data_IF_396422568656
#
_entry.id   IF_396422568656
#
_cell.length_a   1.000
_cell.length_b   1.000
_cell.length_c   1.000
_cell.angle_alpha   90.00
_cell.angle_beta   90.00
_cell.angle_gamma   90.00
#
_symmetry.space_group_name_H-M   'P 1'
#
loop_
_entity.id
_entity.type
_entity.pdbx_description
1 polymer ?
#
# COMPACT_ATOMS: atom_id res chain seq x y z
N UNK A 1 55.33 17.68 -1.11
CA UNK A 1 54.94 16.68 -1.11
C UNK A 1 54.00 16.27 -0.02
N UNK A 2 52.41 16.25 -0.54
CA UNK A 2 51.83 16.12 -1.66
C UNK A 2 50.40 14.79 -1.21
N UNK A 3 50.17 15.33 0.32
CA UNK A 3 49.07 14.28 0.74
C UNK A 3 47.55 14.69 -0.49
N UNK A 4 47.82 13.92 -1.52
CA UNK A 4 46.64 13.46 -2.08
C UNK A 4 45.08 13.52 -1.07
N UNK A 5 44.27 14.34 -1.44
CA UNK A 5 43.10 14.25 -0.67
C UNK A 5 42.19 13.48 -1.99
N UNK A 6 42.31 11.95 -1.29
CA UNK A 6 41.24 10.90 -1.95
C UNK A 6 40.30 11.04 -1.42
N UNK A 7 39.26 11.97 -1.67
CA UNK A 7 38.19 11.73 -1.32
C UNK A 7 37.30 10.52 -1.72
N UNK A 8 36.71 10.19 -1.06
CA UNK A 8 36.45 8.53 -1.41
C UNK A 8 35.38 9.01 -2.75
N UNK A 9 34.61 8.27 -4.15
CA UNK A 9 33.90 8.33 -4.53
C UNK A 9 32.29 8.23 -3.60
N UNK A 10 31.95 7.82 -2.97
CA UNK A 10 31.14 7.74 -1.49
C UNK A 10 31.06 9.47 -1.29
N UNK A 11 32.07 10.57 -1.32
CA UNK A 11 32.41 11.94 -0.58
C UNK A 11 31.88 12.70 -1.78
N UNK A 12 32.53 12.36 -2.87
CA UNK A 12 31.94 13.21 -3.89
C UNK A 12 30.72 12.84 -4.77
N UNK A 13 29.87 11.89 -4.39
CA UNK A 13 28.20 11.67 -4.65
C UNK A 13 27.53 12.46 -3.45
N UNK A 14 28.24 12.28 -2.52
CA UNK A 14 28.00 13.21 -0.94
C UNK A 14 27.38 14.82 -1.29
N UNK A 15 28.89 15.22 -1.65
CA UNK A 15 28.57 16.98 -1.91
C UNK A 15 27.85 17.22 -3.06
N UNK A 16 26.72 16.30 -4.05
CA UNK A 16 26.78 16.77 -5.27
C UNK A 16 25.52 17.88 -4.89
N UNK A 17 25.49 19.13 -5.63
CA UNK A 17 24.64 19.97 -5.21
C UNK A 17 22.81 19.73 -5.88
N UNK A 18 22.98 18.55 -6.80
CA UNK A 18 21.56 17.65 -6.56
C UNK A 18 21.13 17.10 -5.73
N UNK A 19 21.78 16.38 -5.18
CA UNK A 19 21.78 15.89 -3.29
C UNK A 19 21.63 16.52 -2.36
N UNK A 20 22.31 17.70 -2.46
CA UNK A 20 21.68 19.00 -1.38
C UNK A 20 20.19 19.15 -1.33
N UNK A 21 20.13 19.90 -2.75
CA UNK A 21 18.73 21.14 -3.35
C UNK A 21 17.65 19.47 -3.14
N UNK A 22 17.80 18.26 -3.52
CA UNK A 22 16.58 17.14 -3.36
C UNK A 22 16.56 16.47 -1.90
N UNK A 23 17.76 16.69 -1.22
CA UNK A 23 17.48 16.90 0.48
C UNK A 23 16.38 17.71 0.80
N UNK A 24 16.53 19.08 0.71
CA UNK A 24 16.12 20.20 1.11
C UNK A 24 14.73 20.38 0.68
N UNK A 25 14.06 19.82 -0.73
CA UNK A 25 12.70 19.70 -0.97
C UNK A 25 12.23 19.09 -0.25
N UNK A 26 13.07 17.42 0.10
CA UNK A 26 12.33 16.30 0.58
C UNK A 26 12.02 16.55 2.29
N UNK A 27 12.39 17.66 2.75
CA UNK A 27 12.36 17.78 4.29
C UNK A 27 11.63 18.85 4.21
N UNK A 28 11.45 19.97 3.60
CA UNK A 28 10.09 20.68 3.30
C UNK A 28 8.61 20.01 2.97
N UNK A 29 8.69 19.34 2.15
CA UNK A 29 7.49 18.47 1.58
C UNK A 29 6.85 17.65 3.18
N UNK A 30 8.01 16.99 3.55
CA UNK A 30 7.93 15.85 4.82
C UNK A 30 7.18 16.48 6.12
N UNK A 31 7.53 17.92 6.14
CA UNK A 31 7.08 19.09 6.74
C UNK A 31 5.69 19.91 6.62
N UNK A 32 5.12 19.02 5.90
CA UNK A 32 4.15 20.72 5.45
C UNK A 32 2.99 19.15 6.55
N UNK A 33 1.64 20.48 7.41
CA UNK A 33 1.07 19.54 7.80
C UNK A 33 0.17 18.27 7.57
N UNK A 34 -0.32 18.18 6.25
CA UNK A 34 -1.24 17.56 5.81
C UNK A 34 -0.54 15.83 5.96
N UNK A 35 0.93 15.80 5.06
CA UNK A 35 1.61 14.77 4.88
C UNK A 35 2.13 13.92 6.42
N UNK A 36 2.44 15.41 6.56
CA UNK A 36 2.97 14.57 8.32
C UNK A 36 1.87 14.28 9.18
N UNK A 37 0.87 14.71 9.28
CA UNK A 37 -0.34 14.09 9.70
C UNK A 37 -0.53 12.42 9.32
N UNK A 38 -0.53 12.89 8.09
CA UNK A 38 -1.20 11.16 7.21
C UNK A 38 0.05 10.23 7.74
N UNK A 39 1.94 10.78 7.85
CA UNK A 39 2.90 9.93 8.47
C UNK A 39 2.42 9.43 9.54
N UNK A 40 2.26 10.28 10.61
CA UNK A 40 2.02 10.03 11.90
C UNK A 40 0.94 9.12 11.99
N UNK A 41 -0.65 9.30 11.20
CA UNK A 41 -1.62 8.13 11.17
C UNK A 41 -1.24 7.10 11.02
N UNK A 42 0.04 6.47 9.75
CA UNK A 42 0.17 5.65 9.17
C UNK A 42 0.87 4.81 10.05
N UNK A 43 2.05 5.74 10.77
CA UNK A 43 2.69 4.92 12.18
C UNK A 43 2.20 4.58 13.25
N UNK A 44 0.89 5.04 13.31
CA UNK A 44 0.02 3.94 14.58
C UNK A 44 -0.83 3.36 13.89
N UNK A 45 -1.00 2.93 12.77
CA UNK A 45 -1.26 1.64 12.21
C UNK A 45 -0.63 0.57 11.64
N UNK A 46 0.73 1.03 11.57
CA UNK A 46 1.85 0.35 10.99
C UNK A 46 1.63 -0.99 12.05
N UNK A 47 1.91 -1.46 13.35
CA UNK A 47 1.60 -2.48 13.74
C UNK A 47 0.78 -3.55 13.21
N UNK A 48 -0.24 -2.80 13.22
CA UNK A 48 -1.76 -3.79 12.44
C UNK A 48 -1.08 -4.55 11.10
N UNK A 49 -0.50 -3.85 10.26
CA UNK A 49 0.04 -4.27 8.94
C UNK A 49 1.30 -5.28 9.13
N UNK A 50 2.02 -5.50 9.99
CA UNK A 50 2.96 -5.83 9.94
C UNK A 50 2.80 -7.47 10.69
N UNK A 51 1.48 -7.18 11.78
CA UNK A 51 0.89 -8.82 12.24
C UNK A 51 -0.36 -9.35 11.25
N UNK A 52 -0.73 -8.32 10.49
CA UNK A 52 -1.02 -8.77 9.33
C UNK A 52 -0.41 -9.72 8.01
N UNK A 53 0.97 -9.36 8.06
CA UNK A 53 2.04 -10.07 6.87
C UNK A 53 2.40 -11.22 7.83
N UNK A 54 2.47 -11.25 9.15
CA UNK A 54 2.41 -12.56 9.83
C UNK A 54 1.64 -13.37 9.80
N UNK A 55 0.16 -13.20 9.72
CA UNK A 55 -1.19 -13.73 9.53
C UNK A 55 -1.54 -14.23 8.23
N UNK A 56 -0.64 -13.79 6.92
CA UNK A 56 -0.71 -14.12 5.96
C UNK A 56 0.66 -15.39 5.79
N UNK A 57 1.53 -14.88 6.52
CA UNK A 57 2.84 -16.25 6.40
C UNK A 57 2.20 -17.54 7.33
N UNK A 58 1.45 -16.86 8.16
CA UNK A 58 1.25 -18.50 8.67
C UNK A 58 0.47 -19.05 7.79
N UNK A 59 -0.83 -18.57 7.50
CA UNK A 59 -1.84 -19.12 6.50
C UNK A 59 -1.04 -19.70 5.28
N UNK A 60 -0.42 -18.88 4.95
CA UNK A 60 -0.37 -19.63 3.49
C UNK A 60 0.85 -19.99 2.76
N UNK A 61 1.72 -20.55 4.20
CA UNK A 61 3.39 -20.57 4.27
C UNK A 61 3.33 -21.84 5.29
N UNK A 62 3.57 -21.40 6.62
CA UNK A 62 3.77 -22.11 7.78
C UNK A 62 3.18 -22.93 7.98
N UNK A 63 1.35 -23.04 7.57
CA UNK A 63 0.64 -24.21 8.25
C UNK A 63 0.50 -25.30 7.09
N UNK A 64 0.75 -24.73 5.47
CA UNK A 64 0.57 -25.41 4.73
C UNK A 64 2.17 -26.81 4.36
N UNK A 65 3.33 -26.45 5.66
CA UNK A 65 4.32 -27.47 5.28
C UNK A 65 3.67 -28.36 6.40
N UNK A 66 2.77 -29.02 6.93
CA UNK A 66 2.01 -29.47 7.62
C UNK A 66 0.51 -30.11 7.70
N UNK A 67 -0.21 -29.59 7.07
CA UNK A 67 -1.38 -29.38 6.99
C UNK A 67 -1.88 -29.54 5.29
N UNK A 68 -2.82 -29.91 4.93
CA UNK A 68 -4.01 -30.22 3.82
C UNK A 68 -4.84 -30.41 4.33
N UNK A 69 -5.72 -29.95 2.99
CA UNK A 69 -7.25 -30.20 2.78
C UNK A 69 -8.17 -29.36 3.91
N UNK A 70 -9.32 -30.15 5.01
CA UNK A 70 -10.14 -29.66 5.56
C UNK A 70 -8.83 -29.35 7.28
N UNK A 71 -8.42 -30.20 7.38
CA UNK A 71 -7.77 -29.13 8.36
C UNK A 71 -6.46 -28.26 8.61
N UNK A 72 -5.92 -27.83 7.35
CA UNK A 72 -5.37 -26.64 6.79
C UNK A 72 -6.61 -25.60 6.92
N UNK A 73 -7.68 -25.50 6.25
CA UNK A 73 -8.51 -24.64 6.12
C UNK A 73 -8.88 -24.17 7.68
N UNK A 74 -9.37 -25.19 8.69
CA UNK A 74 -9.54 -24.68 9.93
C UNK A 74 -8.52 -24.24 10.69
N UNK A 75 -7.48 -24.62 10.32
CA UNK A 75 -6.07 -23.63 11.15
C UNK A 75 -6.04 -22.39 10.08
N UNK A 76 -6.26 -22.10 9.03
CA UNK A 76 -6.29 -20.55 8.18
C UNK A 76 -6.84 -19.43 9.29
N UNK A 77 -7.96 -20.36 9.17
CA UNK A 77 -8.99 -18.97 10.28
C UNK A 77 -8.16 -18.44 11.59
N UNK A 78 -7.08 -19.00 12.12
CA UNK A 78 -6.50 -18.25 12.82
C UNK A 78 -5.62 -17.02 12.35
N UNK A 79 -4.70 -16.70 11.10
CA UNK A 79 -4.57 -15.92 10.14
C UNK A 79 -5.49 -14.89 9.54
N UNK A 80 -6.43 -15.70 8.76
CA UNK A 80 -7.99 -15.06 8.10
C UNK A 80 -8.53 -14.10 9.29
N UNK A 81 -8.73 -14.26 10.52
CA UNK A 81 -9.04 -13.58 11.89
C UNK A 81 -7.69 -12.20 11.85
N UNK A 82 -6.84 -12.72 11.84
CA UNK A 82 -5.74 -11.59 11.60
C UNK A 82 -5.76 -10.54 10.73
N UNK A 83 -5.96 -10.59 9.69
CA UNK A 83 -5.70 -10.24 8.42
C UNK A 83 -7.50 -9.31 8.16
N UNK A 84 -8.65 -9.99 8.38
CA UNK A 84 -10.05 -9.27 8.83
C UNK A 84 -9.84 -8.07 9.66
N UNK A 85 -8.86 -8.21 10.83
CA UNK A 85 -8.76 -7.36 12.17
C UNK A 85 -8.02 -5.86 11.40
N UNK A 86 -7.07 -6.04 10.01
CA UNK A 86 -6.24 -5.53 10.12
C UNK A 86 -6.41 -4.77 8.58
N UNK A 87 -5.84 -5.50 8.11
CA UNK A 87 -6.50 -5.11 5.84
C UNK A 87 -7.33 -5.12 5.83
N UNK A 88 -8.22 -5.52 6.37
CA UNK A 88 -9.59 -5.88 5.35
C UNK A 88 -10.44 -4.50 6.43
N UNK A 89 -10.06 -3.85 7.54
CA UNK A 89 -11.02 -2.99 7.78
C UNK A 89 -9.47 -1.84 7.82
N UNK A 90 -8.67 -1.34 6.77
CA UNK A 90 -7.45 -0.85 6.80
C UNK A 90 -8.50 0.80 6.62
N UNK A 91 -9.57 0.70 5.92
CA UNK A 91 -9.61 1.74 4.91
C UNK A 91 -10.84 2.33 6.00
N UNK A 92 -11.30 1.90 7.15
CA UNK A 92 -12.03 2.57 8.29
C UNK A 92 -11.44 2.75 9.44
N UNK A 93 -9.59 2.00 9.64
CA UNK A 93 -9.00 2.32 10.17
C UNK A 93 -8.21 3.92 10.37
N UNK A 94 -7.66 3.93 8.94
CA UNK A 94 -7.03 4.99 8.78
C UNK A 94 -7.64 6.82 8.96
N UNK A 95 -9.05 6.88 8.87
CA UNK A 95 -9.37 8.22 8.43
C UNK A 95 -9.53 8.46 10.19
N UNK A 96 -10.30 7.93 11.52
CA UNK A 96 -9.86 8.40 12.66
C UNK A 96 -8.18 8.73 12.82
N UNK A 97 -7.38 7.98 12.92
CA UNK A 97 -6.39 8.13 12.51
C UNK A 97 -5.91 9.63 12.12
N UNK A 98 -5.69 9.69 10.92
CA UNK A 98 -6.10 10.97 10.40
C UNK A 98 -6.37 12.19 10.75
N UNK A 99 -7.66 11.57 11.46
CA UNK A 99 -8.52 12.47 11.68
C UNK A 99 -8.06 13.09 13.20
N UNK A 100 -7.31 12.70 14.19
CA UNK A 100 -6.49 12.65 15.51
C UNK A 100 -5.05 13.49 14.93
N UNK A 101 -4.51 12.89 13.95
CA UNK A 101 -3.05 13.13 13.62
C UNK A 101 -3.12 14.44 13.27
N UNK A 102 -4.06 15.08 12.29
CA UNK A 102 -4.33 16.15 11.85
C UNK A 102 -4.72 17.38 12.80
N UNK A 103 -5.62 17.20 14.12
CA UNK A 103 -5.92 17.96 14.99
C UNK A 103 -4.76 17.78 15.74
N UNK A 104 -4.18 17.38 16.06
CA UNK A 104 -2.97 17.54 16.90
C UNK A 104 -1.67 18.35 16.33
N UNK A 105 -1.56 17.91 14.79
CA UNK A 105 -0.48 19.00 14.07
C UNK A 105 -1.44 20.38 13.66
N UNK A 106 -2.81 20.30 13.89
CA UNK A 106 -3.06 21.91 13.83
C UNK A 106 -3.10 23.18 15.64
N UNK A 107 -2.71 21.65 16.35
CA UNK A 107 -3.02 22.41 17.58
C UNK A 107 -4.32 22.64 18.06
N UNK A 108 -5.84 21.86 16.98
CA UNK A 108 -7.10 21.70 17.92
C UNK A 108 -7.15 21.01 19.31
N UNK A 109 -7.83 21.79 20.06
CA UNK A 109 -7.78 21.33 21.64
C UNK A 109 -8.81 19.93 22.14
N UNK A 110 -9.53 19.65 20.67
CA UNK A 110 -10.28 18.05 20.78
C UNK A 110 -9.71 16.86 20.04
N UNK A 111 -9.00 16.74 19.83
CA UNK A 111 -8.67 15.82 18.90
C UNK A 111 -9.21 14.36 18.52
N UNK A 112 -9.75 13.54 19.90
CA UNK A 112 -10.85 12.69 19.76
C UNK A 112 -11.80 13.01 18.65
N UNK A 113 -12.50 14.34 19.38
CA UNK A 113 -13.65 14.85 18.35
C UNK A 113 -13.48 14.52 17.04
N UNK A 114 -12.40 15.17 16.45
CA UNK A 114 -11.88 15.06 15.18
C UNK A 114 -11.64 13.67 14.51
N UNK A 115 -11.12 12.80 15.00
CA UNK A 115 -10.87 11.67 15.12
C UNK A 115 -12.49 10.34 15.23
N UNK A 116 -13.50 11.28 15.58
CA UNK A 116 -14.91 10.50 15.74
C UNK A 116 -15.84 11.19 15.14
N UNK A 117 -15.32 12.07 14.39
CA UNK A 117 -16.03 12.89 13.10
C UNK A 117 -15.65 12.24 12.24
N UNK A 118 -14.36 12.41 11.97
CA UNK A 118 -13.31 11.40 10.47
C UNK A 118 -14.11 10.42 9.99
N UNK A 119 -14.62 9.52 11.17
CA UNK A 119 -14.44 7.84 11.27
C UNK A 119 -16.53 7.94 10.71
N UNK A 120 -17.48 8.77 11.50
CA UNK A 120 -18.59 9.15 11.18
C UNK A 120 -18.76 9.38 9.67
N UNK A 121 -17.89 10.22 9.53
CA UNK A 121 -17.97 10.67 8.09
C UNK A 121 -17.38 9.80 6.91
N UNK A 122 -17.05 8.96 7.19
CA UNK A 122 -16.57 7.64 6.38
C UNK A 122 -17.68 6.85 6.14
N UNK A 123 -18.22 6.62 7.17
CA UNK A 123 -19.63 5.67 7.16
C UNK A 123 -20.49 6.37 6.90
N UNK A 124 -21.00 7.64 6.77
CA UNK A 124 -22.42 8.40 6.34
C UNK A 124 -22.03 8.51 4.69
N UNK A 125 -20.57 8.05 4.15
CA UNK A 125 -20.13 8.17 2.68
C UNK A 125 -20.39 7.13 2.34
N UNK A 126 -20.79 5.77 2.77
CA UNK A 126 -20.57 3.98 2.45
C UNK A 126 -21.76 3.90 1.78
N UNK A 127 -21.65 2.71 0.85
CA UNK A 127 -23.09 2.62 0.30
C UNK A 127 -23.64 1.89 0.93
N UNK A 128 -25.09 2.03 1.07
CA UNK A 128 -26.43 1.71 1.75
C UNK A 128 -26.78 0.21 2.01
N UNK A 129 -26.12 -0.70 0.54
CA UNK A 129 -26.43 -2.09 -0.08
C UNK A 129 -25.09 -2.65 -0.57
N UNK A 130 -24.98 -3.83 -0.26
CA UNK A 130 -23.60 -4.44 -1.05
C UNK A 130 -24.81 -5.37 -2.21
N UNK A 131 -23.90 -5.51 -3.21
CA UNK A 131 -24.08 -7.02 -3.68
C UNK A 131 -23.38 -8.24 -3.73
N UNK A 132 -23.85 -9.22 -3.16
CA UNK A 132 -22.48 -10.58 -3.06
C UNK A 132 -23.37 -12.05 -3.29
N UNK A 133 -22.41 -12.43 -4.03
CA UNK A 133 -23.06 -13.31 -4.83
C UNK A 133 -22.93 -14.72 -3.97
N UNK A 134 -23.99 -15.66 -4.19
CA UNK A 134 -24.39 -17.15 -3.52
C UNK A 134 -23.65 -17.65 -3.68
N UNK A 135 -22.26 -18.10 -4.78
CA UNK A 135 -21.43 -18.75 -4.69
C UNK A 135 -19.62 -17.86 -5.29
N UNK A 136 -18.87 -18.28 -4.79
CA UNK A 136 -17.73 -17.72 -5.44
C UNK A 136 -17.45 -18.43 -6.70
N UNK A 137 -18.20 -18.14 -7.77
CA UNK A 137 -18.01 -18.89 -9.31
C UNK A 137 -18.73 -17.87 -9.93
N UNK A 138 -17.93 -17.46 -11.69
CA UNK A 138 -18.03 -16.65 -12.35
C UNK A 138 -19.87 -17.41 -12.55
N UNK A 139 -20.89 -16.40 -12.79
CA UNK A 139 -21.92 -16.41 -13.10
C UNK A 139 -23.53 -16.70 -11.95
N UNK A 140 -22.36 -16.53 -10.64
CA UNK A 140 -23.45 -16.70 -9.17
C UNK A 140 -24.68 -15.43 -9.30
N UNK A 141 -25.41 -15.31 -8.70
CA UNK A 141 -26.79 -15.47 -8.75
C UNK A 141 -26.45 -13.86 -7.48
N UNK A 142 -26.55 -12.91 -8.02
CA UNK A 142 -26.50 -11.31 -6.81
C UNK A 142 -27.37 -11.61 -6.05
N UNK A 143 -27.51 -11.39 -4.67
CA UNK A 143 -28.33 -10.93 -3.63
C UNK A 143 -27.73 -9.57 -3.47
N UNK A 144 -28.87 -8.41 -3.01
CA UNK A 144 -28.73 -7.24 -2.94
C UNK A 144 -28.72 -7.25 -1.05
N UNK A 145 -27.66 -6.96 -0.59
CA UNK A 145 -27.72 -7.10 1.30
C UNK A 145 -28.15 -5.46 1.72
N UNK A 146 -29.03 -5.32 1.84
CA UNK A 146 -29.27 -4.07 3.28
C UNK A 146 -28.58 -3.87 4.41
N UNK A 147 -27.93 -2.44 4.57
CA UNK A 147 -27.61 -2.77 6.08
C UNK A 147 -26.19 -3.30 6.13
N UNK A 148 -25.80 -3.99 5.14
CA UNK A 148 -24.25 -4.63 5.22
C UNK A 148 -22.75 -3.95 4.86
N UNK A 149 -22.19 -3.63 5.37
CA UNK A 149 -20.49 -3.32 4.46
C UNK A 149 -19.96 -4.51 4.22
N UNK A 150 -19.43 -4.63 3.00
CA UNK A 150 -18.24 -5.64 2.60
C UNK A 150 -16.62 -5.16 3.03
N UNK A 151 -16.10 -6.27 3.13
CA UNK A 151 -14.34 -5.99 3.01
C UNK A 151 -13.73 -5.28 2.19
N UNK A 152 -14.30 -5.25 0.83
CA UNK A 152 -14.63 -4.16 -0.44
C UNK A 152 -14.37 -2.73 0.46
N UNK A 153 -15.39 -2.45 1.22
CA UNK A 153 -15.34 -1.55 1.46
C UNK A 153 -14.86 -0.91 2.26
N UNK A 154 -14.83 -1.22 3.73
CA UNK A 154 -13.83 -1.02 5.23
C UNK A 154 -12.41 -1.40 4.87
N UNK A 155 -12.03 -2.33 3.84
CA UNK A 155 -10.57 -3.06 4.02
C UNK A 155 -9.42 -2.02 2.83
N UNK A 156 -8.44 -2.48 2.35
CA UNK A 156 -7.63 -1.78 1.52
C UNK A 156 -8.53 -0.86 0.35
N UNK A 157 -9.14 -1.54 -0.18
CA UNK A 157 -10.40 -0.42 -0.90
C UNK A 157 -10.59 1.12 -0.75
N UNK A 158 -11.13 0.87 0.28
CA UNK A 158 -11.52 1.65 1.06
C UNK A 158 -10.68 2.59 1.76
N UNK A 159 -9.77 2.85 1.51
CA UNK A 159 -8.57 3.50 1.83
C UNK A 159 -8.45 4.76 1.50
N UNK A 160 -8.60 4.81 -0.10
CA UNK A 160 -8.77 6.11 -1.09
C UNK A 160 -9.74 6.65 0.16
N UNK A 161 -11.16 6.49 0.43
CA UNK A 161 -12.05 6.76 1.08
C UNK A 161 -12.04 7.32 2.19
N UNK A 162 -11.12 6.15 3.16
CA UNK A 162 -10.48 6.85 4.71
C UNK A 162 -9.51 7.89 4.56
N UNK A 163 -8.84 8.32 3.59
CA UNK A 163 -7.53 9.17 3.95
C UNK A 163 -8.56 10.47 3.03
N UNK A 164 -9.13 10.34 2.16
CA UNK A 164 -9.53 11.71 1.69
C UNK A 164 -10.77 12.14 2.71
N UNK A 165 -11.76 11.35 3.30
CA UNK A 165 -12.36 12.07 4.13
C UNK A 165 -11.82 12.23 5.37
N UNK A 166 -11.03 11.23 5.89
CA UNK A 166 -9.89 11.88 6.70
C UNK A 166 -9.50 13.16 6.92
N UNK A 167 -8.84 13.52 6.05
CA UNK A 167 -8.45 15.20 5.39
C UNK A 167 -9.32 15.88 5.44
N UNK A 168 -10.57 15.89 4.61
CA UNK A 168 -11.46 17.00 4.69
C UNK A 168 -12.39 17.10 5.45
N UNK A 169 -13.10 15.57 6.00
CA UNK A 169 -13.85 16.00 6.86
C UNK A 169 -13.24 16.79 8.65
N UNK A 170 -12.20 15.99 8.68
CA UNK A 170 -11.45 16.72 10.06
C UNK A 170 -10.84 18.22 9.40
N UNK A 171 -10.51 18.19 8.57
CA UNK A 171 -10.14 20.28 8.14
C UNK A 171 -11.67 20.85 8.12
N UNK A 172 -12.56 20.21 7.89
CA UNK A 172 -13.65 20.74 7.81
C UNK A 172 -14.69 21.27 9.13
N UNK A 173 -14.64 19.89 9.69
CA UNK A 173 -14.74 19.86 11.58
C UNK A 173 -13.88 21.55 12.23
N UNK A 174 -12.44 21.01 12.29
CA UNK A 174 -11.43 21.97 12.91
C UNK A 174 -12.08 23.51 12.70
N UNK A 175 -12.46 23.57 11.70
CA UNK A 175 -13.27 24.78 10.87
C UNK A 175 -14.25 25.29 11.70
N UNK A 176 -15.18 24.31 11.61
CA UNK A 176 -16.22 24.91 11.87
C UNK A 176 -16.40 24.77 13.71
N UNK A 177 -15.41 24.02 14.12
CA UNK A 177 -15.63 24.24 15.82
C UNK A 177 -14.64 25.27 16.50
N UNK A 178 -13.99 25.90 15.26
CA UNK A 178 -13.16 27.48 15.99
C UNK A 178 -14.04 28.41 15.80
N UNK A 179 -15.51 28.35 15.00
CA UNK A 179 -16.48 29.56 15.11
C UNK A 179 -17.70 29.82 16.66
N UNK A 180 -16.49 30.54 17.15
CA UNK A 180 -17.09 30.62 18.88
C UNK A 180 -19.12 30.67 18.74
N UNK A 181 -19.48 31.57 17.80
CA UNK A 181 -20.99 31.66 17.36
C UNK A 181 -21.87 30.07 17.11
N UNK A 182 -20.43 29.61 17.38
CA UNK A 182 -21.04 27.55 16.63
C UNK A 182 -21.03 27.01 17.75
N UNK A 183 -20.49 27.25 19.11
CA UNK A 183 -19.93 26.58 20.43
C UNK A 183 -21.08 27.11 21.07
N UNK A 184 -21.19 25.76 21.75
CA UNK A 184 -22.35 25.89 22.95
C UNK A 184 -21.40 25.88 24.47
N UNK A 185 -21.20 27.07 25.21
CA UNK A 185 -21.11 26.86 26.67
C UNK A 185 -21.92 26.56 27.37
N UNK A 186 -21.31 25.34 28.29
CA UNK A 186 -22.35 25.19 29.37
C UNK A 186 -21.43 26.17 30.94
N UNK A 187 -22.05 26.54 31.90
CA UNK A 187 -21.68 26.84 32.98
C UNK A 187 -20.60 26.87 33.70
N UNK A 188 -19.96 26.98 34.80
CA UNK A 188 -18.38 26.80 35.51
C UNK A 188 -18.82 25.64 36.50
N UNK A 189 -20.23 25.44 36.41
CA UNK A 189 -20.46 23.86 37.40
C UNK A 189 -20.74 22.40 36.49
N UNK A 190 -20.43 22.84 34.91
CA UNK A 190 -20.32 20.93 33.95
C UNK A 190 -19.16 20.65 33.77
N UNK A 191 -18.85 19.35 34.25
CA UNK A 191 -18.20 18.82 33.95
C UNK A 191 -17.45 19.13 33.05
N UNK A 192 -15.84 18.96 32.85
CA UNK A 192 -14.85 20.04 32.02
C UNK A 192 -15.29 18.61 30.62
N UNK A 193 -15.42 17.19 30.76
CA UNK A 193 -15.52 16.23 29.18
C UNK A 193 -16.89 16.68 28.75
N UNK A 194 -18.41 17.00 29.46
CA UNK A 194 -19.92 17.62 29.39
C UNK A 194 -19.66 19.13 28.32
N UNK A 195 -18.88 19.88 28.86
CA UNK A 195 -18.62 21.44 28.08
C UNK A 195 -17.95 21.19 26.81
N UNK A 196 -17.11 19.81 26.94
CA UNK A 196 -15.97 19.82 25.67
C UNK A 196 -17.05 18.95 24.35
N UNK A 197 -17.83 18.42 24.86
CA UNK A 197 -18.88 17.34 23.81
C UNK A 197 -19.67 18.64 23.56
N UNK A 198 -20.29 19.22 24.39
CA UNK A 198 -21.38 20.65 23.76
C UNK A 198 -21.06 21.28 22.83
N UNK A 199 -19.54 21.88 23.19
CA UNK A 199 -18.61 23.11 22.93
C UNK A 199 -18.52 22.71 21.11
N UNK A 200 -18.68 20.94 20.51
CA UNK A 200 -18.69 20.98 19.21
C UNK A 200 -19.73 20.40 18.93
N UNK A 201 -21.03 20.10 19.45
CA UNK A 201 -22.20 19.96 18.72
C UNK A 201 -22.77 20.40 17.47
N UNK A 202 -22.72 21.62 17.80
CA UNK A 202 -23.19 22.34 16.30
C UNK A 202 -22.03 22.22 15.07
N UNK A 203 -20.89 22.44 15.39
CA UNK A 203 -20.32 21.71 14.43
C UNK A 203 -20.07 20.50 13.62
N UNK A 204 -20.62 19.40 14.93
CA UNK A 204 -20.72 18.04 14.29
C UNK A 204 -21.68 18.26 13.75
N UNK A 205 -23.00 18.76 14.03
CA UNK A 205 -24.23 18.67 13.17
C UNK A 205 -24.31 18.88 12.18
N UNK A 206 -23.53 20.28 11.62
CA UNK A 206 -23.33 20.97 10.39
C UNK A 206 -22.51 19.74 9.45
N UNK A 207 -21.52 19.29 10.36
CA UNK A 207 -20.86 18.12 9.43
C UNK A 207 -21.25 16.96 8.50
N UNK A 208 -22.06 16.67 9.53
CA UNK A 208 -22.71 15.16 9.24
C UNK A 208 -23.44 15.47 8.66
N UNK A 209 -24.36 16.89 8.68
CA UNK A 209 -25.45 17.00 7.88
C UNK A 209 -24.94 17.30 6.16
N UNK A 210 -23.91 18.03 6.05
CA UNK A 210 -23.07 18.01 4.75
C UNK A 210 -22.81 16.75 3.90
N UNK A 211 -22.05 16.24 4.98
CA UNK A 211 -21.55 14.56 4.47
C UNK A 211 -22.80 13.83 3.92
N UNK A 212 -23.86 13.59 4.91
CA UNK A 212 -25.34 12.80 4.14
C UNK A 212 -25.83 13.71 3.27
N UNK A 213 -26.29 15.08 3.06
CA UNK A 213 -26.49 15.39 1.69
C UNK A 213 -25.60 14.97 0.63
N UNK A 214 -24.50 15.19 0.42
CA UNK A 214 -23.56 14.63 -0.41
C UNK A 214 -23.94 12.97 -0.92
N UNK A 215 -24.08 12.51 0.42
CA UNK A 215 -24.16 10.74 0.27
C UNK A 215 -25.68 10.45 -0.39
N UNK A 216 -26.78 11.82 -0.03
CA UNK A 216 -28.53 11.28 -0.83
C UNK A 216 -27.94 11.65 -1.70
N UNK A 217 -27.38 12.79 -2.29
CA UNK A 217 -26.94 13.35 -3.85
C UNK A 217 -26.59 12.23 -4.59
N UNK A 218 -25.82 11.53 -4.34
CA UNK A 218 -24.81 10.69 -5.01
C UNK A 218 -25.45 9.45 -5.09
N UNK A 219 -26.00 8.95 -3.94
CA UNK A 219 -27.38 7.60 -4.14
C UNK A 219 -28.52 8.19 -5.01
N UNK A 220 -29.26 9.02 -4.89
CA UNK A 220 -30.45 10.03 -5.41
C UNK A 220 -30.24 9.83 -6.79
N UNK A 221 -29.12 11.13 -7.09
CA UNK A 221 -29.50 11.38 -8.29
C UNK A 221 -28.53 10.98 -9.26
N UNK A 222 -27.27 10.01 -8.70
CA UNK A 222 -26.62 9.30 -9.70
C UNK A 222 -26.41 8.11 -9.50
N UNK A 223 -27.01 7.51 -8.74
CA UNK A 223 -27.19 6.10 -8.20
C UNK A 223 -25.66 5.28 -8.36
N UNK A 224 -25.03 5.89 -7.59
CA UNK A 224 -23.43 5.95 -7.08
C UNK A 224 -23.34 6.12 -5.40
N UNK A 225 -21.84 5.42 -5.31
CA UNK A 225 -21.20 6.40 -4.10
C UNK A 225 -19.79 6.85 -4.25
N UNK A 226 -19.28 7.49 -3.28
CA UNK A 226 -17.99 8.03 -3.27
C UNK A 226 -17.07 6.52 -3.88
N UNK A 227 -16.93 5.33 -2.82
CA UNK A 227 -16.43 4.16 -3.52
C UNK A 227 -16.21 3.54 -4.55
N UNK A 228 -17.80 3.86 -5.23
CA UNK A 228 -18.12 3.23 -6.73
C UNK A 228 -17.44 4.96 -7.75
N UNK A 229 -17.39 5.77 -7.31
CA UNK A 229 -17.27 7.05 -8.08
C UNK A 229 -15.35 7.45 -8.02
N UNK A 230 -14.73 6.37 -7.14
CA UNK A 230 -13.28 6.11 -7.01
C UNK A 230 -12.89 5.26 -8.04
N UNK A 231 -14.03 4.34 -8.08
CA UNK A 231 -13.76 2.93 -9.29
C UNK A 231 -13.89 3.50 -10.46
N UNK A 232 -14.87 4.39 -11.16
CA UNK A 232 -15.77 4.89 -12.53
C UNK A 232 -14.72 5.85 -13.02
N UNK A 233 -14.39 6.69 -12.12
CA UNK A 233 -13.17 8.04 -12.70
C UNK A 233 -11.87 7.64 -12.45
N UNK A 234 -11.69 6.77 -11.85
CA UNK A 234 -9.93 6.49 -11.39
C UNK A 234 -9.16 4.75 -11.87
N UNK A 235 -10.10 4.27 -11.58
CA UNK A 235 -9.66 2.39 -11.58
C UNK A 235 -9.87 2.16 -13.03
N UNK A 236 -11.62 2.57 -13.39
CA UNK A 236 -12.09 2.13 -14.87
C UNK A 236 -11.40 2.49 -15.78
N UNK A 237 -11.16 3.47 -16.44
CA UNK A 237 -10.29 4.51 -17.25
C UNK A 237 -9.42 3.95 -17.64
N UNK A 238 -8.58 3.45 -16.92
CA UNK A 238 -7.50 2.64 -16.00
C UNK A 238 -7.02 1.05 -17.34
N UNK A 239 -8.38 0.75 -17.19
CA UNK A 239 -9.01 -0.52 -17.83
C UNK A 239 -9.00 -1.08 -19.55
N UNK A 240 -8.91 0.11 -19.84
CA UNK A 240 -9.22 -0.48 -21.72
C UNK A 240 -7.68 -0.17 -22.13
N UNK A 241 -6.94 0.17 -21.24
CA UNK A 241 -5.06 -0.11 -22.06
C UNK A 241 -4.06 -1.16 -20.87
N UNK A 242 -5.25 -2.30 -20.58
CA UNK A 242 -4.19 -3.27 -19.07
C UNK A 242 -3.67 -4.28 -19.80
N UNK A 243 -3.46 -4.95 -20.80
CA UNK A 243 -2.74 -6.35 -21.31
C UNK A 243 -1.59 -5.79 -22.16
N UNK A 244 -1.26 -4.68 -22.60
CA UNK A 244 0.08 -4.47 -23.45
C UNK A 244 0.76 -4.23 -22.14
N UNK A 245 2.37 -4.14 -22.54
CA UNK A 245 2.81 -4.25 -21.65
C UNK A 245 3.71 -2.87 -20.93
N UNK A 246 3.27 -1.46 -21.63
CA UNK A 246 3.21 -0.14 -21.73
C UNK A 246 1.79 0.23 -20.62
N UNK A 247 0.40 -0.22 -20.72
CA UNK A 247 -0.32 -0.17 -19.70
C UNK A 247 0.05 -0.85 -18.50
N UNK A 248 0.36 -2.33 -17.89
CA UNK A 248 0.81 -2.80 -17.40
C UNK A 248 1.93 -1.81 -16.50
N UNK A 249 3.00 -1.64 -16.78
CA UNK A 249 3.64 -0.72 -16.39
C UNK A 249 3.32 0.36 -15.73
N UNK A 250 2.43 1.50 -16.92
CA UNK A 250 1.81 2.88 -16.29
C UNK A 250 0.61 2.30 -15.21
N UNK A 251 0.13 1.32 -15.10
CA UNK A 251 -0.32 0.90 -13.55
C UNK A 251 -0.04 0.40 -12.26
N UNK A 252 1.13 -0.22 -12.59
CA UNK A 252 2.04 -1.24 -11.40
C UNK A 252 2.61 0.41 -10.76
N UNK A 253 3.33 1.49 -12.03
CA UNK A 253 4.01 2.57 -11.81
C UNK A 253 2.45 3.80 -11.07
N UNK A 254 2.29 3.81 -11.13
CA UNK A 254 0.33 4.62 -10.47
C UNK A 254 0.25 3.71 -9.09
N UNK A 255 0.42 2.53 -8.98
CA UNK A 255 -0.35 1.38 -7.87
C UNK A 255 0.93 2.22 -6.99
N UNK A 256 2.07 1.66 -7.50
CA UNK A 256 3.53 1.67 -6.63
C UNK A 256 3.69 3.27 -5.77
N UNK A 257 3.04 4.28 -6.67
CA UNK A 257 3.24 5.49 -6.25
C UNK A 257 2.33 5.63 -5.39
N UNK A 258 0.91 5.59 -5.50
CA UNK A 258 -0.18 5.60 -4.62
C UNK A 258 0.21 4.89 -3.10
N UNK A 259 0.71 3.86 -3.01
CA UNK A 259 1.69 3.23 -2.17
C UNK A 259 2.62 4.01 -1.06
N UNK A 260 3.40 4.62 -2.18
CA UNK A 260 4.75 5.24 -1.37
C UNK A 260 3.65 6.64 -1.05
N UNK A 261 2.58 7.10 -1.13
CA UNK A 261 1.32 8.08 -0.09
C UNK A 261 0.51 7.25 0.60
N UNK A 262 0.68 6.37 0.89
CA UNK A 262 -0.11 5.00 1.73
C UNK A 262 -1.13 4.50 1.83
N UNK A 263 -1.58 4.49 0.22
CA UNK A 263 -2.68 3.63 -0.24
C UNK A 263 -1.88 2.27 -0.97
N UNK A 264 -2.39 1.39 -0.38
CA UNK A 264 -2.07 0.17 -0.86
C UNK A 264 -2.05 -0.76 -2.28
N UNK A 265 -1.24 -0.78 -2.90
CA UNK A 265 -1.11 -0.70 -4.43
C UNK A 265 -1.84 -1.99 -4.87
N UNK A 266 -2.70 -3.29 -4.49
CA UNK A 266 -3.67 -3.92 -4.43
C UNK A 266 -5.17 -2.89 -5.27
N UNK A 267 -5.10 -1.73 -4.38
CA UNK A 267 -6.53 -0.92 -5.07
C UNK A 267 -6.27 -0.52 -6.20
N UNK A 268 -5.29 -0.72 -6.58
CA UNK A 268 -5.26 -0.24 -8.34
C UNK A 268 -5.40 -1.53 -8.82
N UNK A 269 -4.05 -2.22 -8.75
CA UNK A 269 -3.62 -3.25 -9.82
C UNK A 269 -5.01 -4.85 -8.96
N UNK A 270 -5.49 -5.11 -8.14
CA UNK A 270 -6.47 -5.65 -7.74
C UNK A 270 -7.53 -5.39 -8.82
N UNK A 271 -7.79 -4.53 -8.96
CA UNK A 271 -8.74 -4.36 -9.49
C UNK A 271 -8.56 -4.20 -11.08
N UNK A 272 -7.68 -3.70 -12.09
CA UNK A 272 -7.54 -3.69 -13.07
C UNK A 272 -6.59 -4.28 -13.93
N UNK A 273 -5.63 -5.44 -13.26
CA UNK A 273 -4.54 -6.35 -13.40
C UNK A 273 -5.20 -7.67 -13.05
N UNK A 274 -4.71 -7.65 -11.79
CA UNK A 274 -5.02 -8.86 -11.37
C UNK A 274 -5.94 -9.95 -11.77
N UNK A 275 -7.30 -9.40 -12.02
CA UNK A 275 -8.14 -10.65 -12.98
C UNK A 275 -7.47 -10.77 -14.08
N UNK A 276 -7.12 -10.04 -15.05
CA UNK A 276 -6.54 -10.13 -16.63
C UNK A 276 -5.41 -11.16 -16.40
N UNK A 277 -4.36 -11.13 -15.95
CA UNK A 277 -3.36 -11.58 -15.39
C UNK A 277 -3.56 -13.15 -14.85
N UNK A 278 -4.63 -13.60 -14.69
CA UNK A 278 -5.33 -14.46 -13.94
C UNK A 278 -6.01 -15.39 -14.69
N UNK A 279 -6.51 -14.56 -16.09
CA UNK A 279 -7.35 -15.16 -16.72
C UNK A 279 -5.93 -15.87 -18.10
N UNK A 280 -4.81 -14.79 -18.04
CA UNK A 280 -3.74 -15.11 -18.58
C UNK A 280 -3.18 -16.50 -18.24
N UNK A 281 -3.05 -16.42 -17.07
CA UNK A 281 -2.74 -17.69 -16.74
C UNK A 281 -2.78 -18.92 -16.58
N UNK A 282 -4.31 -18.81 -16.54
CA UNK A 282 -5.47 -20.23 -16.73
C UNK A 282 -4.81 -20.78 -17.86
N UNK A 283 -5.51 -19.84 -19.11
CA UNK A 283 -5.05 -19.74 -20.42
C UNK A 283 -3.55 -20.15 -21.24
N UNK A 284 -2.26 -20.24 -20.52
CA UNK A 284 -1.03 -20.59 -19.89
C UNK A 284 -1.45 -21.84 -19.77
N UNK A 285 -1.76 -22.13 -18.85
CA UNK A 285 -1.81 -23.67 -18.26
C UNK A 285 -2.64 -24.57 -18.59
N UNK A 286 -3.59 -24.12 -19.19
CA UNK A 286 -5.12 -24.79 -20.28
C UNK A 286 -3.74 -25.13 -21.63
N UNK A 287 -2.76 -24.46 -22.33
CA UNK A 287 -2.55 -24.52 -23.45
C UNK A 287 -1.09 -25.43 -23.32
N UNK A 288 -0.68 -25.17 -21.83
CA UNK A 288 0.18 -26.49 -21.40
C UNK A 288 0.01 -27.46 -21.25
N UNK A 289 -1.24 -28.03 -20.66
CA UNK A 289 -1.76 -29.02 -20.71
C UNK A 289 -2.30 -29.97 -21.75
N UNK A 290 -2.40 -29.08 -22.66
CA UNK A 290 -2.42 -30.13 -24.35
C UNK A 290 -1.34 -29.77 -25.32
N UNK A 291 -0.74 -29.40 -24.71
CA UNK A 291 0.88 -29.68 -25.55
C UNK A 291 0.94 -28.33 -26.63
N UNK A 292 0.17 -27.15 -26.70
CA UNK A 292 -0.30 -26.24 -27.18
C UNK A 292 0.76 -25.01 -27.34
N UNK A 293 1.04 -23.77 -28.30
CA UNK A 293 2.25 -22.85 -28.11
C UNK A 293 1.03 -22.10 -27.04
N UNK A 294 1.88 -21.42 -26.08
CA UNK A 294 1.74 -20.83 -24.76
C UNK A 294 1.42 -19.60 -25.02
N UNK A 295 0.10 -19.05 -25.05
CA UNK A 295 -0.28 -17.99 -26.18
C UNK A 295 0.33 -16.54 -24.87
N UNK A 296 0.71 -16.17 -23.55
CA UNK A 296 0.40 -15.24 -22.70
C UNK A 296 1.86 -15.10 -21.89
N UNK A 297 3.04 -13.67 -22.51
CA UNK A 297 3.55 -13.63 -21.59
C UNK A 297 3.59 -12.82 -19.94
N UNK A 298 2.30 -11.90 -19.77
CA UNK A 298 2.44 -11.08 -18.48
C UNK A 298 0.98 -12.22 -17.69
N UNK A 299 1.61 -13.12 -17.09
CA UNK A 299 0.41 -13.54 -15.92
C UNK A 299 0.32 -13.48 -14.42
N UNK A 300 -0.31 -14.27 -13.49
CA UNK A 300 0.15 -13.49 -12.24
C UNK A 300 1.10 -13.93 -11.90
N UNK A 301 1.53 -14.90 -12.25
CA UNK A 301 3.20 -15.77 -11.67
C UNK A 301 4.24 -14.80 -12.61
N UNK A 302 3.99 -14.61 -13.63
CA UNK A 302 4.96 -13.45 -14.12
C UNK A 302 5.09 -11.75 -13.33
N UNK A 303 3.82 -11.41 -12.73
CA UNK A 303 4.14 -10.23 -11.76
C UNK A 303 5.02 -10.53 -10.86
N UNK A 304 4.35 -11.96 -9.95
CA UNK A 304 5.17 -12.12 -8.62
C UNK A 304 6.56 -12.57 -9.03
N UNK A 305 7.04 -13.20 -9.79
CA UNK A 305 8.43 -13.43 -9.99
C UNK A 305 9.36 -12.39 -11.07
N UNK A 306 8.88 -11.41 -11.62
CA UNK A 306 9.92 -10.37 -12.34
C UNK A 306 9.55 -8.87 -12.04
N UNK A 307 7.99 -8.73 -11.29
CA UNK A 307 7.31 -7.56 -11.23
C UNK A 307 7.72 -7.05 -9.50
N UNK A 308 7.09 -8.09 -8.73
CA UNK A 308 6.84 -7.39 -7.14
C UNK A 308 7.90 -8.50 -6.56
N UNK A 309 9.08 -8.53 -6.70
CA UNK A 309 10.39 -9.76 -6.11
C UNK A 309 10.30 -9.12 -4.50
N UNK A 310 9.77 -9.83 -3.82
CA UNK A 310 10.08 -9.35 -2.13
C UNK A 310 9.15 -8.62 -1.60
N UNK A 311 7.92 -8.27 -3.01
CA UNK A 311 6.61 -7.86 -2.80
C UNK A 311 6.59 -6.27 -3.10
N UNK A 312 5.50 -5.41 -3.09
CA UNK A 312 5.72 -3.96 -3.89
C UNK A 312 6.97 -3.40 -3.52
N UNK A 313 7.32 -2.81 -4.74
CA UNK A 313 8.22 -2.05 -4.69
C UNK A 313 9.26 -2.81 -5.30
N UNK A 314 9.53 -4.28 -5.35
CA UNK A 314 10.67 -5.41 -5.15
C UNK A 314 11.31 -5.09 -4.12
N UNK A 315 10.93 -4.67 -2.66
CA UNK A 315 11.78 -4.78 -2.06
C UNK A 315 13.20 -5.20 -1.47
N UNK A 316 13.06 -6.74 -1.59
CA UNK A 316 13.89 -7.59 -1.16
C UNK A 316 15.52 -7.15 -1.86
N UNK A 317 15.36 -6.02 -3.32
CA UNK A 317 16.68 -5.67 -3.57
C UNK A 317 17.00 -4.87 -2.30
N UNK A 318 16.05 -3.56 -2.20
CA UNK A 318 16.28 -2.75 -0.96
C UNK A 318 16.85 -3.77 0.30
N UNK A 319 16.18 -4.38 0.79
CA UNK A 319 17.12 -5.46 1.77
C UNK A 319 18.48 -5.72 2.04
N UNK A 320 18.18 -6.08 0.41
CA UNK A 320 19.77 -6.64 0.44
C UNK A 320 20.86 -5.23 0.70
N UNK A 321 20.04 -4.27 -0.63
CA UNK A 321 21.06 -3.29 -0.35
C UNK A 321 21.48 -2.41 1.02
N UNK A 322 20.84 -2.74 1.71
CA UNK A 322 20.99 -1.99 3.21
C UNK A 322 21.53 -3.37 4.33
N UNK A 323 21.52 -4.76 4.22
CA UNK A 323 22.13 -5.11 4.74
C UNK A 323 23.64 -5.19 4.03
N UNK A 324 24.07 -4.91 2.72
CA UNK A 324 25.87 -4.88 2.12
C UNK A 324 26.05 -3.33 2.44
N UNK A 325 25.71 -2.27 2.16
CA UNK A 325 25.84 -1.56 1.99
C UNK A 325 25.67 -0.54 3.28
N UNK A 326 24.73 -0.32 4.08
CA UNK A 326 24.58 0.67 4.72
C UNK A 326 25.10 0.00 6.55
N UNK A 327 25.76 1.28 7.13
CA UNK A 327 26.19 1.27 8.05
C UNK A 327 25.36 1.85 8.97
N UNK A 328 24.05 2.46 8.69
CA UNK A 328 23.04 3.05 9.71
C UNK A 328 22.47 1.81 10.58
N UNK A 329 22.39 1.75 12.34
CA UNK A 329 22.04 0.50 12.99
C UNK A 329 20.66 0.12 12.84
N UNK A 330 19.54 1.47 12.90
CA UNK A 330 18.51 1.30 12.68
C UNK A 330 18.19 0.92 11.63
N UNK A 331 18.56 1.35 10.20
CA UNK A 331 17.70 0.65 9.20
C UNK A 331 18.43 -1.14 9.14
N UNK A 332 19.80 -1.57 9.39
CA UNK A 332 20.38 -2.60 9.68
C UNK A 332 19.62 -3.60 10.33
N UNK A 333 18.77 -2.93 11.52
CA UNK A 333 17.92 -3.95 12.51
C UNK A 333 16.18 -3.96 11.87
N UNK A 334 16.05 -2.80 11.07
CA UNK A 334 14.74 -2.84 10.29
C UNK A 334 14.80 -3.75 9.08
N UNK A 335 15.91 -3.97 8.26
CA UNK A 335 15.86 -4.84 6.88
C UNK A 335 16.43 -6.51 7.40
N UNK A 336 17.00 -6.62 9.06
CA UNK A 336 16.73 -7.60 9.49
C UNK A 336 15.70 -8.46 9.73
N UNK A 337 14.84 -7.53 10.27
CA UNK A 337 13.21 -7.98 10.76
C UNK A 337 12.23 -8.45 9.52
N UNK A 338 12.75 -7.31 8.74
CA UNK A 338 11.81 -7.79 7.20
C UNK A 338 12.26 -8.69 6.47
N UNK A 339 13.33 -9.16 6.55
CA UNK A 339 14.10 -9.87 5.53
C UNK A 339 13.53 -11.16 6.01
N UNK A 340 12.58 -12.21 6.91
CA UNK A 340 12.04 -13.22 6.88
C UNK A 340 10.85 -13.10 5.98
N UNK A 341 9.88 -12.03 6.71
CA UNK A 341 8.80 -12.02 5.88
C UNK A 341 9.07 -11.61 4.34
N UNK A 342 9.82 -11.10 4.21
CA UNK A 342 10.76 -10.39 2.98
C UNK A 342 10.65 -11.40 1.37
N UNK A 343 11.54 -12.62 2.36
CA UNK A 343 11.90 -14.09 1.77
C UNK A 343 10.32 -14.58 1.09
N UNK A 344 9.34 -14.47 1.57
CA UNK A 344 8.18 -15.07 0.88
C UNK A 344 7.29 -13.79 0.51
N UNK A 345 7.64 -12.71 0.10
CA UNK A 345 7.27 -11.79 -0.77
C UNK A 345 6.14 -10.68 -0.28
N UNK A 346 6.52 -10.66 1.56
CA UNK A 346 5.51 -9.88 2.37
C UNK A 346 6.42 -8.98 2.87
N UNK A 347 5.97 -7.89 2.87
CA UNK A 347 7.13 -6.52 2.83
C UNK A 347 6.39 -5.58 3.72
N UNK A 348 5.31 -5.08 4.02
CA UNK A 348 4.36 -4.41 4.93
C UNK A 348 6.20 -3.98 6.23
N UNK A 349 6.52 -4.94 6.94
CA UNK A 349 7.18 -4.73 7.51
C UNK A 349 8.69 -3.69 7.07
N UNK A 350 9.13 -3.87 6.02
CA UNK A 350 9.84 -2.94 5.35
C UNK A 350 8.80 -1.81 4.75
N UNK A 351 7.75 -1.24 3.84
CA UNK A 351 7.56 -0.48 3.84
C UNK A 351 7.22 0.44 4.73
N UNK A 352 6.45 0.17 5.94
CA UNK A 352 6.25 1.19 7.07
C UNK A 352 7.66 1.53 7.57
N UNK A 353 8.29 0.28 8.13
CA UNK A 353 8.81 0.25 9.17
C UNK A 353 10.48 1.13 8.79
N UNK A 354 10.71 0.56 7.28
CA UNK A 354 12.14 1.45 6.88
C UNK A 354 11.42 2.77 6.19
N UNK A 355 10.23 3.44 7.05
CA UNK A 355 9.27 4.12 6.01
C UNK A 355 9.76 4.77 4.50
N UNK A 356 9.07 3.81 3.46
CA UNK A 356 9.05 4.03 2.42
C UNK A 356 8.05 4.92 2.26
N UNK A 357 6.62 4.78 2.92
CA UNK A 357 5.22 5.56 3.20
C UNK A 357 5.89 6.99 3.36
N UNK A 358 5.95 8.16 2.26
CA UNK A 358 6.16 8.81 2.54
C UNK A 358 7.62 9.95 2.68
N UNK A 359 8.55 8.78 1.85
CA UNK A 359 9.76 9.30 1.86
C UNK A 359 10.34 9.22 0.42
N UNK A 360 10.11 10.24 0.57
CA UNK A 360 10.32 10.92 -1.45
C UNK A 360 11.36 10.44 -1.88
N UNK A 361 12.80 10.28 -0.84
CA UNK A 361 13.92 9.90 -1.99
C UNK A 361 13.57 8.02 -2.77
N UNK A 362 13.18 7.08 -1.50
CA UNK A 362 12.78 5.86 -1.51
C UNK A 362 11.20 5.21 -2.47
N UNK A 363 10.47 6.52 -2.42
CA UNK A 363 9.66 6.32 -3.80
C UNK A 363 9.98 6.13 -4.88
N UNK A 364 10.98 7.17 -5.14
CA UNK A 364 11.16 6.94 -6.40
C UNK A 364 12.14 5.62 -7.38
N UNK A 365 12.92 5.17 -6.23
CA UNK A 365 13.14 3.25 -6.91
C UNK A 365 12.25 2.01 -6.13
N UNK A 366 11.17 2.80 -5.40
CA UNK A 366 10.29 1.91 -4.98
C UNK A 366 8.77 1.73 -6.77
N UNK A 367 9.00 2.98 -7.23
CA UNK A 367 7.54 3.44 -8.49
C UNK A 367 8.78 2.43 -9.53
N UNK A 368 10.12 3.01 -9.86
CA UNK A 368 10.86 2.32 -11.00
C UNK A 368 11.23 0.82 -11.15
N UNK A 369 11.62 0.47 -10.13
CA UNK A 369 12.12 -0.52 -9.76
C UNK A 369 11.25 -1.90 -10.58
N UNK A 370 10.00 -1.99 -10.46
CA UNK A 370 9.21 -3.00 -10.55
C UNK A 370 9.11 -2.49 -12.25
N UNK A 371 8.45 -1.33 -12.59
CA UNK A 371 8.90 -1.40 -14.24
C UNK A 371 10.42 -1.81 -14.58
N UNK A 372 11.58 -1.47 -14.06
CA UNK A 372 12.37 -2.22 -14.88
C UNK A 372 12.64 -3.78 -14.91
N UNK A 373 12.04 -4.70 -13.77
CA UNK A 373 12.05 -5.66 -13.65
C UNK A 373 10.79 -6.48 -14.73
N UNK A 374 9.72 -5.92 -14.52
CA UNK A 374 8.54 -6.03 -15.81
C UNK A 374 9.22 -6.20 -16.95
N UNK A 375 10.32 -5.39 -17.47
CA UNK A 375 10.47 -5.25 -18.30
C UNK A 375 11.74 -6.26 -19.15
N UNK A 376 12.91 -6.04 -18.24
CA UNK A 376 13.84 -7.21 -18.00
C UNK A 376 12.89 -8.98 -18.42
N UNK A 377 11.92 -8.90 -17.64
CA UNK A 377 11.18 -10.00 -17.40
C UNK A 377 10.49 -10.35 -19.06
N UNK A 378 9.60 -9.12 -19.35
CA UNK A 378 8.90 -9.38 -20.48
C UNK A 378 9.68 -9.35 -21.80
N UNK A 379 10.88 -8.89 -21.82
CA UNK A 379 11.71 -9.13 -23.03
C UNK A 379 12.34 -10.20 -22.77
N UNK A 380 13.21 -10.65 -21.73
CA UNK A 380 13.82 -11.94 -22.05
C UNK A 380 12.65 -13.24 -22.00
N UNK A 381 11.40 -13.05 -22.16
CA UNK A 381 10.27 -14.15 -22.43
C UNK A 381 9.98 -14.03 -23.88
N UNK A 382 9.52 -12.78 -24.53
CA UNK A 382 9.71 -12.50 -26.01
C UNK A 382 10.41 -13.07 -26.68
N UNK A 383 11.89 -12.66 -26.15
CA UNK A 383 12.99 -13.00 -27.15
C UNK A 383 13.38 -14.85 -27.17
N UNK A 384 12.80 -15.43 -25.98
CA UNK A 384 12.65 -16.63 -25.80
C UNK A 384 14.03 -17.55 -24.83
N UNK A 385 14.48 -16.31 -24.55
CA UNK A 385 16.20 -16.43 -23.43
C UNK A 385 14.84 -17.11 -22.11
N UNK A 386 13.82 -17.14 -21.73
CA UNK A 386 13.20 -17.48 -20.62
C UNK A 386 11.44 -18.05 -21.43
N UNK A 387 11.42 -19.29 -20.19
CA UNK A 387 10.11 -19.66 -20.61
C UNK A 387 8.95 -19.02 -20.05
N UNK A 388 7.79 -18.95 -20.86
CA UNK A 388 6.41 -18.43 -20.29
C UNK A 388 6.01 -19.06 -18.94
N UNK A 389 5.42 -18.50 -18.16
CA UNK A 389 4.79 -19.31 -17.26
C UNK A 389 3.76 -20.28 -17.10
N UNK A 390 3.67 -21.13 -16.97
CA UNK A 390 2.76 -22.73 -16.65
C UNK A 390 2.15 -22.83 -15.37
N UNK A 391 3.03 -23.12 -14.55
CA UNK A 391 2.05 -23.22 -13.27
C UNK A 391 2.00 -21.86 -12.48
N UNK A 392 0.53 -22.41 -11.65
CA UNK A 392 0.33 -20.91 -10.83
C UNK A 392 0.86 -21.52 -9.37
N UNK A 393 1.67 -20.59 -8.98
CA UNK A 393 2.68 -20.47 -8.21
C UNK A 393 1.89 -19.74 -6.94
N UNK A 394 1.51 -19.43 -5.46
CA UNK A 394 1.52 -18.90 -5.04
C UNK A 394 2.42 -17.66 -4.68
N UNK A 395 1.63 -16.46 -4.40
CA UNK A 395 2.39 -15.20 -4.70
C UNK A 395 3.79 -15.19 -3.69
N UNK A 396 3.19 -15.62 -2.29
CA UNK A 396 4.28 -16.09 -1.36
C UNK A 396 5.36 -16.87 -1.22
N UNK A 397 5.71 -17.25 -2.74
CA UNK A 397 6.41 -18.62 -3.38
C UNK A 397 8.04 -17.36 -3.03
N UNK A 398 8.73 -18.35 -2.16
CA UNK A 398 10.29 -17.74 -2.25
C UNK A 398 11.00 -17.15 -3.71
N UNK A 399 11.74 -16.03 -3.76
CA UNK A 399 12.56 -15.66 -4.96
C UNK A 399 13.38 -16.65 -5.00
N UNK A 400 13.73 -17.18 -6.10
CA UNK A 400 14.46 -17.69 -7.14
C UNK A 400 13.50 -19.58 -7.09
N UNK A 401 12.46 -19.44 -6.29
CA UNK A 401 12.24 -21.05 -6.53
C UNK A 401 10.75 -20.49 -7.35
N UNK A 402 9.87 -19.58 -6.99
CA UNK A 402 8.99 -19.27 -7.97
C UNK A 402 9.18 -19.19 -9.28
N UNK A 403 10.20 -18.37 -9.83
CA UNK A 403 10.72 -18.38 -11.37
C UNK A 403 10.72 -20.00 -11.46
N UNK A 404 11.83 -20.39 -11.17
CA UNK A 404 11.61 -21.90 -11.75
C UNK A 404 10.59 -23.11 -11.31
N UNK A 405 9.80 -22.89 -10.91
CA UNK A 405 8.13 -23.37 -10.43
C UNK A 405 7.31 -23.14 -11.17
N UNK A 406 6.96 -21.98 -11.74
CA UNK A 406 6.17 -21.53 -12.89
C UNK A 406 6.33 -21.53 -13.89
N UNK A 407 7.54 -21.77 -14.66
CA UNK A 407 8.09 -21.92 -15.94
C UNK A 407 8.11 -23.62 -16.10
N UNK A 408 8.09 -24.40 -15.28
CA UNK A 408 8.04 -25.99 -15.08
C UNK A 408 9.75 -26.09 -15.62
N UNK A 409 10.03 -25.59 -14.57
CA UNK A 409 11.97 -26.09 -14.34
C UNK A 409 12.73 -25.47 -15.49
N UNK A 410 12.23 -24.02 -15.79
CA UNK A 410 13.64 -23.74 -16.44
C UNK A 410 14.34 -22.64 -15.59
N UNK A 411 15.38 -23.23 -15.30
CA UNK A 411 16.47 -22.40 -14.79
C UNK A 411 17.25 -20.99 -14.90
N UNK A 412 16.86 -21.08 -16.23
CA UNK A 412 17.34 -19.36 -17.26
C UNK A 412 16.20 -18.18 -16.41
N UNK A 413 15.26 -19.06 -16.05
CA UNK A 413 14.25 -17.94 -15.38
C UNK A 413 14.94 -17.34 -13.53
N UNK A 414 15.26 -18.30 -13.03
CA UNK A 414 15.90 -18.13 -11.91
C UNK A 414 17.43 -17.13 -12.22
N UNK A 415 17.77 -17.65 -13.31
CA UNK A 415 19.15 -16.39 -13.66
C UNK A 415 18.72 -14.75 -14.28
N UNK A 416 17.59 -14.60 -14.72
CA UNK A 416 17.00 -13.68 -14.74
C UNK A 416 16.50 -12.78 -13.57
N UNK A 417 15.72 -13.53 -12.68
CA UNK A 417 15.39 -13.16 -11.75
C UNK A 417 16.53 -12.49 -10.25
N UNK A 418 17.77 -12.92 -10.25
CA UNK A 418 19.09 -12.66 -10.00
C UNK A 418 19.42 -11.63 -10.59
N UNK A 419 19.67 -11.57 -11.99
CA UNK A 419 20.40 -10.58 -12.66
C UNK A 419 19.26 -9.09 -12.51
N UNK A 420 17.69 -9.36 -12.48
CA UNK A 420 16.80 -8.06 -11.98
C UNK A 420 16.99 -7.74 -10.49
N UNK A 421 17.34 -8.57 -9.63
CA UNK A 421 17.50 -8.64 -7.96
C UNK A 421 19.02 -7.23 -7.91
N UNK A 422 20.08 -7.54 -8.58
CA UNK A 422 21.14 -7.06 -9.07
C UNK A 422 20.96 -5.84 -8.94
N UNK A 423 20.39 -5.64 -9.74
CA UNK A 423 20.11 -3.94 -10.66
C UNK A 423 18.85 -3.20 -9.79
N UNK A 424 18.38 -3.97 -9.23
CA UNK A 424 17.47 -3.21 -7.97
C UNK A 424 18.29 -2.63 -7.15
N UNK A 425 19.40 -3.44 -6.86
CA UNK A 425 20.15 -3.52 -5.52
C UNK A 425 21.24 -2.16 -5.99
N UNK A 426 21.72 -1.88 -7.09
CA UNK A 426 22.20 -0.55 -7.55
C UNK A 426 20.88 0.45 -7.77
N UNK A 427 19.95 0.09 -8.16
CA UNK A 427 19.04 1.26 -8.55
C UNK A 427 18.90 2.33 -6.89
N UNK A 428 18.46 1.10 -5.88
CA UNK A 428 18.27 1.42 -4.61
C UNK A 428 19.38 2.10 -4.07
N UNK A 429 20.67 1.80 -4.51
CA UNK A 429 21.59 2.26 -3.50
C UNK A 429 21.84 3.78 -3.22
N UNK A 430 22.07 4.36 -4.31
CA UNK A 430 22.01 6.25 -4.47
C UNK A 430 20.69 6.55 -3.04
N UNK A 431 19.20 5.77 -3.50
CA UNK A 431 18.52 6.92 -3.06
C UNK A 431 18.26 6.17 -1.37
N UNK A 432 18.88 4.85 -1.04
CA UNK A 432 19.39 4.85 0.35
C UNK A 432 20.12 5.65 0.68
N UNK A 433 21.06 5.99 0.46
CA UNK A 433 22.21 6.85 0.77
C UNK A 433 21.28 8.06 1.27
N UNK A 434 20.59 8.78 0.01
CA UNK A 434 19.75 9.65 0.57
C UNK A 434 18.66 9.81 1.33
N UNK A 435 17.72 8.83 1.19
CA UNK A 435 17.42 8.61 2.83
C UNK A 435 17.82 8.88 3.96
N UNK A 436 18.76 8.34 4.30
CA UNK A 436 19.69 7.97 5.37
C UNK A 436 20.10 9.11 5.77
N UNK A 437 20.74 10.07 5.22
CA UNK A 437 20.77 11.17 5.24
C UNK A 437 20.24 12.64 5.78
N UNK A 438 18.89 12.03 4.97
CA UNK A 438 17.71 13.35 5.36
C UNK A 438 17.46 12.92 6.66
N UNK A 439 17.24 11.55 7.20
CA UNK A 439 17.06 11.41 8.45
C UNK A 439 17.84 11.70 9.48
N UNK A 440 19.03 11.49 9.33
CA UNK A 440 20.19 11.98 10.39
C UNK A 440 20.03 13.40 10.29
N UNK A 441 19.41 14.32 9.29
CA UNK A 441 19.05 16.26 9.22
C UNK A 441 18.24 16.02 10.38
N UNK A 442 16.70 15.00 9.73
CA UNK A 442 15.75 15.48 10.61
C UNK A 442 15.96 14.99 11.92
N UNK A 443 16.87 14.06 12.56
CA UNK A 443 16.96 13.58 13.88
C UNK A 443 17.53 14.68 14.70
N UNK A 444 18.79 15.69 14.22
CA UNK A 444 19.41 16.84 14.69
C UNK A 444 18.92 17.99 14.53
N UNK A 445 17.18 18.48 13.98
CA UNK A 445 16.32 19.38 14.25
C UNK A 445 15.56 19.60 15.30
N UNK A 446 15.43 17.81 15.60
CA UNK A 446 14.50 17.74 16.41
C UNK A 446 15.18 17.51 18.06
N UNK A 447 16.69 18.00 18.41
CA UNK A 447 17.13 17.79 19.28
C UNK A 447 17.13 18.99 19.83
#
# INVERSE_FOLDING_TARGET
MGSSNKESVNDKMQNSKFIAKFTEISVKVGNWVYLRSLRDAFAVILPMFIVAGIGVLLNNVVFTWFLSGDMLTKFQVIGNAIVNGTLNVAGILVAPMIGYSLARNKGFNNPIAAAAMSLASIFILMPGSIQLGTVASAGAKMATVTGGLSYLNTGTQGMFGGIFVGLIATGLFIKLASIKKLQIHLGENVPPAVSASFSVLIPAILLMSFFAIIAALLAGFFNTDLINLIKTWIQEPLRGFNTSIVGYCVIYTLANFLFGLGIHQTVLSGALLDPLVLVNMNENMTAYAHHQAIPNIITTSFVSNYTLIGGSGSTIALIIAILIFSKAKSSRQIAGLSLAPGIFNINEPMIFGFPIVFNLPLIIPFVLFPVVGSLMGYFATLWGWVSRTVVLVPWTTPPLIGPYLSTAGDWRAVILQILIIVVGVFLYLPFLKISERVSEIQAEENL
#
